data_IF_318627723790
#
_entry.id   IF_318627723790
#
_cell.length_a   1.000
_cell.length_b   1.000
_cell.length_c   1.000
_cell.angle_alpha   90.00
_cell.angle_beta   90.00
_cell.angle_gamma   90.00
#
_symmetry.space_group_name_H-M   'P 1'
#
loop_
_entity.id
_entity.type
_entity.pdbx_description
1 polymer ?
#
# COMPACT_ATOMS: atom_id res chain seq x y z
N UNK A 1 -2.91 16.26 -15.74
CA UNK A 1 -3.52 17.28 -14.19
C UNK A 1 -2.58 17.21 -13.04
N UNK A 2 -1.68 18.02 -12.75
CA UNK A 2 -1.25 18.42 -11.27
C UNK A 2 -2.52 18.94 -10.40
N UNK A 3 -3.13 17.68 -9.73
CA UNK A 3 -3.61 17.78 -8.37
C UNK A 3 -2.80 18.31 -7.51
N UNK A 4 -3.12 20.37 -7.39
CA UNK A 4 -2.42 20.55 -6.26
C UNK A 4 -3.49 20.38 -5.33
N UNK A 5 -3.58 19.07 -4.33
CA UNK A 5 -4.35 18.89 -3.12
C UNK A 5 -3.93 20.09 -2.43
N UNK A 6 -4.75 20.50 -1.95
CA UNK A 6 -4.84 21.43 -0.98
C UNK A 6 -4.90 20.79 0.29
N UNK A 7 -4.18 19.93 1.53
CA UNK A 7 -4.03 19.99 2.60
C UNK A 7 -4.73 21.07 3.66
N UNK A 8 -5.78 20.54 4.68
CA UNK A 8 -6.40 21.96 5.56
C UNK A 8 -5.03 21.92 6.51
N UNK A 9 -4.33 22.70 6.80
CA UNK A 9 -3.63 23.08 7.95
C UNK A 9 -4.21 22.54 9.49
N UNK A 10 -3.22 21.96 10.46
CA UNK A 10 -3.50 21.66 12.08
C UNK A 10 -2.21 21.82 12.84
N UNK A 11 -2.09 21.14 13.44
CA UNK A 11 -1.24 20.69 14.27
C UNK A 11 -0.49 20.43 14.00
N UNK A 12 -0.42 19.40 12.79
CA UNK A 12 0.62 18.60 12.31
C UNK A 12 1.30 19.79 11.24
N UNK A 13 0.91 20.59 10.91
CA UNK A 13 1.60 22.03 10.25
C UNK A 13 2.56 22.69 11.06
N UNK A 14 2.70 22.21 12.51
CA UNK A 14 3.43 23.10 13.24
C UNK A 14 4.22 22.00 14.52
N UNK A 15 4.37 20.33 14.03
CA UNK A 15 4.86 19.78 14.70
C UNK A 15 4.62 18.20 14.05
N UNK A 16 5.22 17.27 14.43
CA UNK A 16 5.24 16.26 13.94
C UNK A 16 4.07 15.83 15.13
N UNK A 17 2.86 15.71 14.27
CA UNK A 17 1.74 15.23 14.68
C UNK A 17 1.31 14.40 13.20
N UNK A 18 1.17 13.24 12.84
CA UNK A 18 0.52 12.55 12.37
C UNK A 18 -0.91 11.95 12.29
N UNK A 19 -1.51 11.86 13.45
CA UNK A 19 -2.59 11.83 14.01
C UNK A 19 -3.84 12.97 13.67
N UNK A 20 -3.10 13.85 13.77
CA UNK A 20 -3.99 15.36 13.30
C UNK A 20 -3.98 15.71 11.98
N UNK A 21 -3.37 15.64 11.30
CA UNK A 21 -2.90 15.24 9.70
C UNK A 21 -3.84 14.04 9.49
N UNK A 22 -3.87 12.75 9.78
CA UNK A 22 -5.06 12.21 9.42
C UNK A 22 -6.41 12.88 9.13
N UNK A 23 -6.74 13.15 10.60
CA UNK A 23 -7.99 13.29 11.17
C UNK A 23 -8.54 14.41 10.29
N UNK A 24 -7.77 15.70 10.03
CA UNK A 24 -8.03 16.57 8.99
C UNK A 24 -8.28 16.41 8.11
N UNK A 25 -7.41 15.69 7.39
CA UNK A 25 -7.35 15.34 5.68
C UNK A 25 -7.83 13.97 5.14
N UNK A 26 -8.39 13.13 5.79
CA UNK A 26 -9.37 11.82 5.73
C UNK A 26 -10.58 12.32 4.98
N UNK A 27 -10.67 11.81 3.85
CA UNK A 27 -12.35 11.71 3.03
C UNK A 27 -12.65 10.32 3.73
N UNK A 28 -13.61 10.22 4.40
CA UNK A 28 -14.35 8.77 5.18
C UNK A 28 -15.35 8.73 3.92
N UNK A 29 -15.08 7.31 3.33
CA UNK A 29 -16.04 6.47 2.15
C UNK A 29 -16.74 5.40 2.46
N UNK A 30 -18.06 5.60 2.57
CA UNK A 30 -18.62 4.70 3.15
C UNK A 30 -20.05 4.03 2.30
N UNK A 31 -19.18 3.93 0.75
CA UNK A 31 -19.41 3.27 -0.70
C UNK A 31 -18.91 1.71 0.01
N UNK A 32 -19.25 1.20 -1.38
CA UNK A 32 -18.73 -0.16 -1.57
C UNK A 32 -17.56 -0.68 -1.95
N UNK A 33 -17.47 -1.99 -2.62
CA UNK A 33 -16.30 -2.39 -2.98
C UNK A 33 -15.95 -2.40 -4.44
N UNK A 34 -17.40 -1.66 -5.11
CA UNK A 34 -17.77 -1.78 -6.74
C UNK A 34 -16.46 -0.55 -6.99
N UNK A 35 -16.23 0.60 -6.69
CA UNK A 35 -14.90 1.03 -7.38
C UNK A 35 -13.10 0.27 -7.31
N UNK A 36 -12.90 -0.88 -6.39
CA UNK A 36 -11.92 -1.42 -6.73
C UNK A 36 -11.83 -2.21 -8.17
N UNK A 37 -10.07 -1.78 -8.49
CA UNK A 37 -9.45 -2.13 -9.85
C UNK A 37 -8.66 -3.29 -9.37
N UNK A 38 -8.51 -4.70 -10.36
CA UNK A 38 -7.87 -5.80 -10.12
C UNK A 38 -6.27 -5.43 -10.42
N UNK A 39 -5.55 -6.15 -10.04
CA UNK A 39 -3.91 -6.05 -10.20
C UNK A 39 -3.17 -5.70 -11.73
N UNK A 40 -2.50 -4.73 -11.97
CA UNK A 40 -1.99 -4.76 -13.06
C UNK A 40 -1.14 -5.92 -13.76
N UNK A 41 -0.61 -5.77 -14.97
CA UNK A 41 0.42 -6.73 -15.53
C UNK A 41 1.59 -7.08 -14.76
N UNK A 42 2.23 -5.52 -14.56
CA UNK A 42 3.35 -5.86 -13.97
C UNK A 42 2.75 -6.05 -12.18
N UNK A 43 2.11 -5.55 -11.66
CA UNK A 43 1.95 -6.42 -10.03
C UNK A 43 1.88 -7.59 -10.52
N UNK A 44 1.06 -8.41 -11.28
CA UNK A 44 1.00 -9.86 -11.50
C UNK A 44 2.04 -10.49 -11.90
N UNK A 45 3.16 -10.08 -12.55
CA UNK A 45 4.44 -10.48 -12.77
C UNK A 45 5.42 -10.52 -11.86
N UNK A 46 5.27 -9.20 -11.01
CA UNK A 46 6.29 -9.34 -9.92
C UNK A 46 6.03 -10.45 -8.68
N UNK A 47 4.44 -10.47 -8.56
CA UNK A 47 3.66 -11.57 -7.67
C UNK A 47 4.13 -13.17 -7.94
N UNK A 48 4.37 -13.30 -9.44
CA UNK A 48 4.38 -14.87 -9.82
C UNK A 48 5.66 -15.09 -9.52
N UNK A 49 6.78 -14.22 -9.61
CA UNK A 49 8.51 -14.12 -9.02
C UNK A 49 8.06 -14.72 -7.25
N UNK A 50 7.56 -13.86 -6.88
CA UNK A 50 7.47 -14.17 -5.29
C UNK A 50 6.87 -15.55 -4.88
N UNK A 51 6.11 -16.14 -5.36
CA UNK A 51 5.47 -17.42 -5.59
C UNK A 51 6.31 -18.58 -6.04
N UNK A 52 7.09 -18.23 -7.27
CA UNK A 52 8.02 -19.34 -7.59
C UNK A 52 9.46 -19.39 -6.04
N UNK A 53 9.64 -18.35 -6.09
CA UNK A 53 10.37 -18.45 -4.64
C UNK A 53 9.97 -18.87 -3.40
N UNK A 54 8.48 -18.84 -3.03
CA UNK A 54 7.77 -19.27 -1.92
C UNK A 54 7.36 -20.85 -2.38
N UNK A 55 7.63 -21.35 -3.20
CA UNK A 55 7.81 -22.71 -3.73
C UNK A 55 8.93 -23.44 -3.54
N UNK A 56 9.87 -22.54 -4.08
CA UNK A 56 11.52 -23.24 -3.54
C UNK A 56 11.53 -23.33 -1.74
N UNK A 57 10.86 -22.23 -1.01
CA UNK A 57 11.12 -22.45 0.14
C UNK A 57 10.29 -23.22 0.74
N UNK A 58 9.00 -23.74 0.21
CA UNK A 58 7.91 -25.10 0.62
C UNK A 58 9.11 -26.34 0.53
N UNK A 59 9.58 -26.25 -0.85
CA UNK A 59 10.13 -27.61 -1.52
C UNK A 59 11.44 -27.78 -0.17
N UNK A 60 12.34 -26.58 0.01
CA UNK A 60 13.32 -26.83 1.13
C UNK A 60 12.72 -27.20 2.45
N UNK A 61 11.43 -27.09 2.53
CA UNK A 61 11.07 -27.12 4.15
C UNK A 61 11.01 -26.10 4.74
N UNK A 62 11.52 -25.18 4.64
CA UNK A 62 12.34 -23.68 5.82
C UNK A 62 12.86 -22.69 4.33
N UNK A 63 13.81 -22.39 4.59
CA UNK A 63 14.36 -21.13 3.53
C UNK A 63 14.97 -21.48 2.35
N UNK A 64 14.88 -20.24 1.32
CA UNK A 64 15.14 -20.75 -0.06
C UNK A 64 16.70 -20.97 -0.59
N UNK A 65 17.44 -19.82 0.33
CA UNK A 65 18.50 -19.70 0.62
C UNK A 65 19.00 -18.75 1.35
N UNK A 66 20.51 -18.91 2.02
CA UNK A 66 21.11 -18.00 3.01
C UNK A 66 22.71 -17.87 2.67
N UNK A 67 23.15 -16.68 2.74
CA UNK A 67 24.75 -16.32 1.97
C UNK A 67 25.78 -16.62 3.14
#
# INVERSE_FOLDING_TARGET
MEMNKVFKDGLWSKEINVSDFVYTNITPYEGDASFLAGPTVRTKKVWNECLKALEEERANNGVRSLD
#
